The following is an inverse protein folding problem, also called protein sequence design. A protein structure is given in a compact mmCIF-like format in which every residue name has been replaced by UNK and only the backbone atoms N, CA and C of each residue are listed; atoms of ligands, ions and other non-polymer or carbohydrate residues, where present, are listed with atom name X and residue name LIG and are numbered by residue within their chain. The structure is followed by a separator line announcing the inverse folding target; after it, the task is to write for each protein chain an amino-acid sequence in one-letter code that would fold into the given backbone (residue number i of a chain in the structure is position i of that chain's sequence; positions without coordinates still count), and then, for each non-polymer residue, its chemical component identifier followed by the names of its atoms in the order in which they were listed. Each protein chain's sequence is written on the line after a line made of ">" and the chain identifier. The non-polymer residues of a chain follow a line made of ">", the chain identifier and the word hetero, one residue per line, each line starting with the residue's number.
data_IF_519898364925
#
_entry.id   IF_519898364925
#
_cell.length_a   1.000
_cell.length_b   1.000
_cell.length_c   1.000
_cell.angle_alpha   90.00
_cell.angle_beta   90.00
_cell.angle_gamma   90.00
#
_symmetry.space_group_name_H-M   'P 1'
#
loop_
_entity.id
_entity.type
_entity.pdbx_description
1 polymer ?
#
# COMPACT_ATOMS: atom_id res chain seq x y z
N UNK A 1 -15.51 -0.34 11.72
CA UNK A 1 -15.75 -1.41 12.62
C UNK A 1 -14.09 -1.51 12.74
N UNK A 2 -13.42 -1.14 13.91
CA UNK A 2 -11.68 -2.03 13.76
C UNK A 2 -12.17 -3.08 13.74
N UNK A 3 -11.21 -4.36 13.50
CA UNK A 3 -11.37 -5.21 13.67
C UNK A 3 -10.37 -5.77 14.78
N UNK A 4 -10.94 -6.51 16.68
CA UNK A 4 -9.54 -6.67 17.66
C UNK A 4 -8.93 -8.11 16.73
N UNK A 5 -7.33 -7.69 17.34
CA UNK A 5 -6.56 -8.61 16.95
C UNK A 5 -6.23 -9.43 18.18
N UNK A 6 -5.75 -10.36 18.06
CA UNK A 6 -5.51 -11.42 19.73
C UNK A 6 -4.22 -10.70 20.02
N UNK A 7 -4.08 -10.58 21.41
CA UNK A 7 -2.93 -10.50 22.16
C UNK A 7 -1.46 -11.11 21.88
N UNK A 8 -0.51 -10.43 21.54
CA UNK A 8 0.82 -11.42 21.03
C UNK A 8 1.35 -11.81 19.65
N UNK A 9 -0.36 -11.81 19.46
CA UNK A 9 -0.36 -12.46 17.36
C UNK A 9 0.46 -11.49 16.58
N UNK A 10 -0.35 -11.71 15.10
CA UNK A 10 -0.05 -10.77 14.41
C UNK A 10 -0.31 -9.37 14.20
N UNK A 11 -0.20 -8.08 14.22
CA UNK A 11 0.07 -7.20 14.62
C UNK A 11 -0.27 -6.44 13.10
N UNK A 12 -1.27 -4.65 13.39
CA UNK A 12 -1.49 -4.08 12.50
C UNK A 12 -0.43 -4.26 10.70
N UNK A 13 1.05 -3.58 11.53
CA UNK A 13 1.31 -4.34 10.16
C UNK A 13 1.36 -5.21 9.41
N UNK A 14 1.80 -6.35 10.36
CA UNK A 14 1.58 -7.84 9.43
C UNK A 14 -0.02 -7.99 8.85
N UNK A 15 -1.03 -7.14 8.92
CA UNK A 15 -2.37 -7.22 8.29
C UNK A 15 -1.88 -6.28 6.95
N UNK A 16 -1.54 -5.30 7.53
CA UNK A 16 -1.25 -4.71 6.32
C UNK A 16 -0.26 -5.29 5.17
N UNK A 17 0.38 -5.60 5.44
CA UNK A 17 1.39 -6.42 4.65
C UNK A 17 0.53 -7.50 4.10
N UNK A 18 -0.30 -8.34 4.22
CA UNK A 18 -0.86 -9.57 4.02
C UNK A 18 -2.07 -9.22 3.39
N UNK A 19 -2.38 -7.94 3.32
CA UNK A 19 -3.66 -7.55 2.45
C UNK A 19 -3.30 -6.47 1.12
N UNK A 20 -2.03 -5.56 1.63
CA UNK A 20 -1.45 -4.53 0.31
C UNK A 20 -0.27 -4.87 -0.30
N UNK A 21 0.50 -6.53 0.31
CA UNK A 21 1.23 -7.16 -0.44
C UNK A 21 0.37 -7.90 -1.20
N UNK A 22 -0.69 -8.00 -1.99
CA UNK A 22 -1.38 -8.82 -2.62
C UNK A 22 -1.62 -7.54 -4.21
N UNK A 23 -0.69 -8.04 -5.17
CA UNK A 23 -0.82 -7.11 -6.56
C UNK A 23 -2.40 -7.14 -6.74
N UNK A 24 -2.95 -8.01 -6.47
CA UNK A 24 -4.77 -7.72 -7.45
C UNK A 24 -5.54 -7.27 -6.04
N UNK A 25 -5.65 -7.14 -5.29
CA UNK A 25 -5.61 -6.40 -4.22
C UNK A 25 -5.90 -5.01 -4.37
N UNK A 26 -5.03 -4.51 -5.05
CA UNK A 26 -4.97 -3.10 -5.11
C UNK A 26 -5.43 -2.72 -6.32
N UNK A 27 -5.73 -3.47 -7.46
CA UNK A 27 -5.90 -3.63 -8.53
C UNK A 27 -7.64 -3.39 -8.85
N UNK A 28 -7.88 -4.42 -7.75
CA UNK A 28 -9.35 -4.39 -7.87
C UNK A 28 -10.07 -3.66 -6.88
N UNK A 29 -9.33 -3.19 -5.50
CA UNK A 29 -9.41 -1.93 -5.02
C UNK A 29 -10.07 -0.51 -5.64
N UNK A 30 -8.77 -0.03 -6.97
CA UNK A 30 -8.79 0.68 -7.63
C UNK A 30 -10.18 0.51 -9.10
N UNK A 31 -10.31 -0.45 -9.13
CA UNK A 31 -11.41 -0.56 -9.76
C UNK A 31 -12.63 -0.59 -9.08
N UNK A 32 -12.43 -0.88 -8.14
CA UNK A 32 -14.08 -0.66 -7.36
C UNK A 32 -14.20 0.56 -6.92
N UNK A 33 -13.03 1.40 -6.68
CA UNK A 33 -13.34 3.40 -6.42
C UNK A 33 -13.58 3.64 -7.64
N UNK A 34 -13.21 3.54 -8.61
CA UNK A 34 -13.54 4.14 -10.11
C UNK A 34 -15.10 2.96 -10.71
N UNK A 35 -15.93 2.87 -9.32
CA UNK A 35 -17.19 2.35 -9.81
C UNK A 35 -17.58 0.75 -9.94
N UNK A 36 -16.76 0.04 -10.52
CA UNK A 36 -16.85 -1.45 -10.80
C UNK A 36 -17.20 -2.01 -9.26
N UNK A 37 -18.52 -2.72 -9.80
CA UNK A 37 -19.03 -3.23 -8.57
C UNK A 37 -19.72 -4.65 -8.95
N UNK A 38 -19.46 -5.29 -10.21
CA UNK A 38 -20.26 -6.38 -10.90
C UNK A 38 -18.82 -7.43 -11.11
N UNK A 39 -19.01 -8.80 -11.24
CA UNK A 39 -18.46 -9.35 -11.90
C UNK A 39 -17.31 -9.30 -12.81
N UNK A 40 -18.59 -8.80 -13.70
CA UNK A 40 -18.44 -8.87 -15.44
C UNK A 40 -17.50 -7.29 -15.50
N UNK A 41 -17.36 -6.56 -14.91
CA UNK A 41 -16.88 -5.17 -14.66
C UNK A 41 -15.34 -5.10 -14.35
N UNK A 42 -15.46 -6.68 -13.10
CA UNK A 42 -13.54 -6.78 -12.91
C UNK A 42 -13.02 -7.52 -14.01
N UNK A 43 -13.88 -8.54 -14.69
CA UNK A 43 -13.01 -9.13 -15.92
C UNK A 43 -12.93 -8.35 -17.06
N UNK A 44 -13.71 -7.53 -17.60
CA UNK A 44 -13.42 -6.64 -18.42
C UNK A 44 -12.35 -5.92 -18.39
N UNK A 45 -11.81 -4.99 -16.88
CA UNK A 45 -11.00 -3.67 -16.74
C UNK A 45 -9.57 -4.87 -16.26
N UNK A 46 -9.23 -5.76 -15.97
CA UNK A 46 -8.62 -6.46 -15.45
C UNK A 46 -7.48 -7.65 -16.17
N UNK A 47 -6.68 -7.80 -16.48
CA UNK A 47 -6.06 -9.45 -17.44
C UNK A 47 -5.96 -10.29 -15.80
N UNK A 48 -6.90 -11.00 -15.54
CA UNK A 48 -6.86 -11.42 -14.12
C UNK A 48 -8.00 -12.90 -14.29
N UNK A 49 -7.17 -14.01 -14.00
CA UNK A 49 -8.19 -15.34 -14.47
C UNK A 49 -9.04 -15.38 -13.76
N UNK A 50 -10.33 -16.13 -14.08
CA UNK A 50 -11.67 -16.12 -13.69
C UNK A 50 -11.39 -16.64 -11.59
N UNK A 51 -10.38 -18.13 -11.63
CA UNK A 51 -10.57 -18.47 -10.58
C UNK A 51 -9.37 -17.73 -9.68
N UNK A 52 -8.85 -16.96 -9.80
CA UNK A 52 -7.65 -15.73 -9.29
C UNK A 52 -8.77 -14.61 -8.71
N UNK A 53 -9.77 -14.35 -9.58
CA UNK A 53 -10.66 -13.05 -9.38
C UNK A 53 -11.44 -13.54 -8.21
N UNK A 54 -12.18 -14.91 -8.43
CA UNK A 54 -12.90 -15.26 -7.28
C UNK A 54 -12.13 -15.54 -6.01
N UNK A 55 -11.35 -16.14 -5.78
CA UNK A 55 -10.74 -16.23 -4.96
C UNK A 55 -10.19 -15.06 -3.94
N UNK A 56 -9.54 -13.76 -4.68
CA UNK A 56 -9.80 -12.55 -4.40
C UNK A 56 -10.67 -11.75 -4.10
N UNK A 57 -12.21 -11.82 -4.73
CA UNK A 57 -13.15 -11.09 -4.01
C UNK A 57 -13.88 -11.80 -2.98
N UNK A 58 -13.61 -13.25 -2.89
CA UNK A 58 -14.05 -13.65 -1.59
C UNK A 58 -13.11 -13.15 -0.16
N UNK A 59 -11.65 -13.41 -0.82
CA UNK A 59 -10.55 -12.97 0.43
C UNK A 59 -11.31 -11.57 0.93
N UNK A 60 -11.02 -10.53 -0.15
CA UNK A 60 -11.26 -9.24 0.27
C UNK A 60 -12.55 -8.58 0.86
N UNK A 61 -13.79 -9.39 0.61
CA UNK A 61 -15.36 -9.72 1.47
C UNK A 61 -15.08 -10.23 2.81
N UNK A 62 -14.40 -11.21 2.84
CA UNK A 62 -13.93 -11.99 4.49
C UNK A 62 -13.08 -10.80 5.10
N UNK A 63 -12.29 -9.92 4.77
CA UNK A 63 -11.83 -9.28 5.07
C UNK A 63 -12.14 -7.88 5.53
N UNK A 64 -13.38 -7.93 5.16
CA UNK A 64 -14.02 -6.53 5.57
C UNK A 64 -13.84 -5.11 4.41
N UNK A 65 -12.69 -5.38 3.02
CA UNK A 65 -12.60 -4.33 2.12
C UNK A 65 -13.66 -4.23 1.37
N UNK A 66 -14.41 -5.23 0.98
CA UNK A 66 -15.99 -5.47 0.09
C UNK A 66 -17.05 -5.84 0.76
N UNK A 67 -18.15 -5.79 0.71
CA UNK A 67 -19.17 -6.36 1.07
C UNK A 67 -20.04 -7.18 -0.24
N UNK A 68 -20.40 -8.08 -0.51
CA UNK A 68 -20.90 -8.90 -1.31
C UNK A 68 -22.59 -9.12 -1.29
N UNK A 69 -23.27 -8.49 -2.12
CA UNK A 69 -24.60 -8.03 -1.94
C UNK A 69 -24.95 -8.98 -2.98
N UNK A 70 -26.08 -9.83 -2.54
CA UNK A 70 -26.95 -10.67 -3.78
C UNK A 70 -28.01 -9.80 -3.90
N UNK A 71 -28.46 -9.90 -4.92
CA UNK A 71 -29.54 -8.98 -5.22
C UNK A 71 -30.52 -9.82 -6.41
N UNK A 72 -29.72 -11.02 -6.73
CA UNK A 72 -30.80 -12.14 -7.09
C UNK A 72 -30.09 -13.80 -6.96
N UNK A 73 -30.87 -14.91 -6.66
CA UNK A 73 -30.80 -15.92 -6.08
C UNK A 73 -30.62 -16.86 -7.45
N UNK A 74 -30.98 -17.01 -8.47
CA UNK A 74 -31.31 -17.69 -9.52
C UNK A 74 -31.36 -17.09 -10.98
N UNK A 75 -30.79 -17.07 -11.40
CA UNK A 75 -29.08 -17.41 -11.57
C UNK A 75 -28.39 -16.54 -10.29
N UNK A 76 -27.44 -17.02 -9.44
CA UNK A 76 -26.68 -15.78 -8.17
C UNK A 76 -26.26 -15.01 -9.21
N UNK A 77 -26.68 -13.45 -8.65
CA UNK A 77 -25.81 -12.77 -9.16
C UNK A 77 -25.32 -11.52 -7.65
N UNK A 78 -24.36 -11.43 -7.50
CA UNK A 78 -23.88 -10.16 -6.25
C UNK A 78 -22.37 -9.49 -6.65
N UNK A 79 -23.06 -8.55 -6.42
CA UNK A 79 -21.96 -6.80 -5.93
C UNK A 79 -21.28 -7.02 -5.16
N UNK A 80 -19.90 -6.38 -5.57
CA UNK A 80 -19.02 -6.28 -4.52
C UNK A 80 -18.61 -4.96 -4.06
N UNK A 81 -19.44 -4.31 -3.36
CA UNK A 81 -18.98 -2.71 -2.78
C UNK A 81 -18.22 -2.70 -2.07
N UNK A 82 -17.56 -1.49 -2.17
CA UNK A 82 -16.40 -0.74 -1.27
C UNK A 82 -17.12 -1.01 0.35
N UNK A 83 -16.44 -1.51 1.58
CA UNK A 83 -16.74 -0.96 2.65
C UNK A 83 -16.37 0.19 2.94
N UNK A 84 -16.35 0.99 4.50
CA UNK A 84 -15.90 2.03 5.10
C UNK A 84 -14.37 1.29 5.03
N UNK A 85 -13.61 0.35 5.72
CA UNK A 85 -12.30 -0.04 5.40
C UNK A 85 -11.82 -0.14 4.22
N UNK A 86 -12.49 -0.60 2.67
CA UNK A 86 -12.21 -0.67 1.81
C UNK A 86 -11.80 1.14 1.10
N UNK A 87 -12.74 1.86 1.56
CA UNK A 87 -12.97 3.35 1.06
C UNK A 87 -11.61 3.89 1.67
N UNK A 88 -11.21 3.63 3.34
CA UNK A 88 -10.16 3.97 3.73
C UNK A 88 -8.53 3.81 3.06
N UNK A 89 -8.60 2.32 1.85
CA UNK A 89 -7.58 2.68 0.89
C UNK A 89 -7.50 3.83 0.00
N UNK A 90 -8.26 4.66 -0.08
CA UNK A 90 -7.98 5.79 -1.16
C UNK A 90 -6.87 6.67 -0.85
N UNK A 91 -6.42 6.88 -0.12
CA UNK A 91 -4.94 7.80 0.64
C UNK A 91 -3.87 7.32 -0.53
N UNK A 92 -4.14 5.84 -0.12
CA UNK A 92 -2.96 4.78 -0.79
C UNK A 92 -2.87 4.95 -2.07
N UNK A 93 -3.90 4.49 -2.51
CA UNK A 93 -4.18 4.36 -4.22
C UNK A 93 -4.26 5.78 -5.31
N UNK A 94 -4.11 6.84 -4.49
CA UNK A 94 -3.63 8.30 -4.74
C UNK A 94 -2.65 8.38 -4.31
N UNK A 95 -1.92 7.98 -3.32
CA UNK A 95 -0.27 8.09 -3.43
C UNK A 95 0.70 7.38 -4.63
N UNK A 96 0.19 5.83 -4.62
CA UNK A 96 0.46 5.10 -6.19
C UNK A 96 0.12 5.84 -7.35
N UNK A 97 -1.10 6.45 -7.63
CA UNK A 97 -1.06 6.71 -8.56
C UNK A 97 0.20 8.02 -8.97
N UNK A 98 0.02 9.22 -7.63
CA UNK A 98 1.26 10.03 -8.16
C UNK A 98 2.50 9.62 -8.33
N UNK A 99 2.96 8.51 -7.36
CA UNK A 99 4.41 8.39 -7.54
C UNK A 99 4.42 7.04 -9.13
N UNK A 100 4.05 6.59 -9.37
CA UNK A 100 3.67 5.99 -10.75
C UNK A 100 3.94 6.88 -12.01
N UNK A 101 3.12 7.87 -11.87
CA UNK A 101 3.30 9.25 -12.46
C UNK A 101 4.10 10.15 -13.19
N UNK A 102 4.99 10.04 -11.65
CA UNK A 102 6.07 10.81 -11.94
C UNK A 102 7.28 10.27 -12.01
N UNK A 103 7.74 9.14 -11.63
CA UNK A 103 9.02 8.10 -11.05
C UNK A 103 8.98 6.80 -12.61
N UNK A 104 7.36 6.81 -13.40
CA UNK A 104 8.28 5.68 -14.48
C UNK A 104 7.63 6.33 -15.38
N UNK A 105 8.50 6.55 -16.42
CA UNK A 105 8.29 7.19 -17.68
C UNK A 105 7.53 6.49 -18.45
N UNK A 106 8.33 5.34 -18.48
CA UNK A 106 7.70 4.09 -19.74
C UNK A 106 6.30 3.46 -19.18
N UNK A 107 5.53 4.21 -19.01
CA UNK A 107 3.74 3.62 -18.68
C UNK A 107 3.43 4.00 -20.63
N UNK A 108 2.73 2.46 -21.01
CA UNK A 108 2.00 2.19 -21.85
C UNK A 108 1.35 3.87 -22.49
N UNK A 109 0.58 4.09 -21.57
CA UNK A 109 -0.06 5.46 -21.81
C UNK A 109 0.41 6.32 -20.18
N UNK A 110 0.82 7.68 -20.41
CA UNK A 110 0.94 8.62 -19.34
C UNK A 110 -0.16 8.57 -18.49
N UNK A 111 0.09 8.17 -17.38
CA UNK A 111 -0.94 8.26 -16.19
C UNK A 111 -1.86 9.82 -16.43
N UNK A 112 -3.05 10.13 -16.74
CA UNK A 112 -3.45 11.26 -16.77
C UNK A 112 -2.91 12.15 -15.26
N UNK A 113 -3.17 13.22 -15.39
CA UNK A 113 -3.08 14.30 -14.34
C UNK A 113 -4.45 13.83 -13.22
N UNK A 114 -4.07 14.09 -11.68
CA UNK A 114 -5.11 14.34 -10.78
C UNK A 114 -5.75 15.99 -11.11
N UNK A 115 -7.07 15.92 -10.60
CA UNK A 115 -7.83 16.95 -11.09
C UNK A 115 -8.41 17.40 -9.41
N UNK A 116 -8.34 18.50 -8.94
CA UNK A 116 -8.70 18.90 -7.87
C UNK A 116 -10.49 19.83 -8.23
N UNK A 117 -11.30 18.96 -7.87
CA UNK A 117 -12.46 19.81 -8.47
C UNK A 117 -13.10 20.78 -7.44
N UNK A 118 -12.15 21.29 -6.23
CA UNK A 118 -12.18 22.16 -5.65
C UNK A 118 -11.99 23.65 -5.81
N UNK A 119 -10.45 23.26 -6.33
CA UNK A 119 -10.07 24.63 -6.45
C UNK A 119 -9.96 24.46 -7.85
N UNK A 120 -10.05 23.46 -9.27
CA UNK A 120 -9.92 23.44 -10.36
C UNK A 120 -8.59 23.37 -11.07
N UNK A 121 -7.99 23.31 -10.20
CA UNK A 121 -6.51 22.84 -10.57
C UNK A 121 -5.78 21.50 -10.76
N UNK A 122 -4.82 21.09 -11.73
CA UNK A 122 -4.29 19.86 -11.49
C UNK A 122 -3.53 19.99 -10.56
N UNK A 123 -3.07 18.62 -9.66
CA UNK A 123 -2.85 18.78 -8.43
C UNK A 123 -1.50 17.26 -7.98
N UNK A 124 -0.60 17.62 -7.44
CA UNK A 124 0.15 16.51 -6.60
C UNK A 124 0.13 16.23 -5.43
N UNK A 125 -0.48 15.27 -4.76
CA UNK A 125 -0.97 14.94 -3.07
C UNK A 125 0.39 15.04 -2.46
N UNK A 126 0.00 16.28 -1.29
CA UNK A 126 1.56 16.49 -0.32
C UNK A 126 0.75 15.75 1.16
N UNK A 127 1.51 14.98 1.81
CA UNK A 127 1.55 14.35 2.93
C UNK A 127 1.99 15.66 3.82
N UNK A 128 0.74 15.28 4.50
CA UNK A 128 0.29 16.98 5.66
C UNK A 128 0.47 16.38 7.24
N UNK A 129 1.05 16.74 8.05
CA UNK A 129 0.93 16.89 9.51
C UNK A 129 -0.68 16.97 10.11
N UNK A 130 -1.20 16.70 10.38
CA UNK A 130 -3.19 16.80 10.67
C UNK A 130 -2.79 17.30 11.90
N UNK A 131 -2.02 17.71 12.33
CA UNK A 131 -1.90 18.80 14.26
C UNK A 131 -1.32 19.50 13.48
N UNK A 132 -0.50 19.77 12.79
CA UNK A 132 -0.16 21.70 12.24
C UNK A 132 0.02 22.29 10.86
N UNK A 133 -0.99 21.12 10.31
CA UNK A 133 -1.04 20.85 8.95
C UNK A 133 -0.03 21.31 7.72
N UNK A 134 1.64 21.48 8.49
CA UNK A 134 2.58 21.76 7.61
C UNK A 134 2.94 20.28 6.76
N UNK A 135 3.64 20.16 5.70
CA UNK A 135 4.07 19.64 4.35
C UNK A 135 5.28 18.74 4.85
N UNK A 136 5.15 17.38 5.03
CA UNK A 136 6.15 16.57 5.84
C UNK A 136 6.20 15.77 4.20
N UNK A 137 8.10 15.41 4.95
CA UNK A 137 8.75 14.30 4.27
C UNK A 137 9.31 13.22 5.49
N UNK A 138 9.63 11.80 4.86
CA UNK A 138 10.21 11.13 5.43
C UNK A 138 11.19 11.28 6.48
N UNK A 139 12.02 12.78 6.33
CA UNK A 139 12.98 12.78 7.45
C UNK A 139 12.41 13.91 8.74
N UNK A 140 10.91 14.39 8.35
CA UNK A 140 10.35 15.24 9.52
C UNK A 140 9.47 14.17 10.49
N UNK A 141 9.76 12.66 10.34
CA UNK A 141 8.96 11.61 10.99
C UNK A 141 10.07 11.05 12.01
N UNK A 142 9.95 11.43 13.26
CA UNK A 142 9.94 10.25 14.08
C UNK A 142 9.24 8.83 14.39
N UNK A 143 9.98 7.45 13.88
CA UNK A 143 9.02 6.50 13.88
C UNK A 143 9.44 5.31 15.10
N UNK A 144 9.29 4.64 15.88
CA UNK A 144 9.42 3.87 16.92
C UNK A 144 8.16 3.01 16.78
N UNK A 145 9.07 1.21 17.24
CA UNK A 145 8.11 0.24 17.81
C UNK A 145 6.99 0.91 19.06
N UNK A 146 5.28 0.83 18.88
CA UNK A 146 4.50 0.47 19.69
C UNK A 146 4.64 -0.90 20.57
N UNK A 147 3.61 -0.50 21.55
CA UNK A 147 3.78 -1.84 22.15
C UNK A 147 3.40 -3.10 21.59
N UNK A 148 2.61 -2.87 20.44
CA UNK A 148 2.48 -4.26 19.69
C UNK A 148 3.27 -4.50 18.57
N UNK A 149 4.20 -3.71 18.81
CA UNK A 149 5.42 -3.76 17.58
C UNK A 149 6.74 -4.96 17.27
N UNK A 150 7.16 -4.65 16.53
CA UNK A 150 8.23 -5.38 16.17
C UNK A 150 8.16 -6.60 14.92
N UNK A 151 8.87 -6.69 14.05
CA UNK A 151 8.98 -7.30 12.92
C UNK A 151 8.88 -8.74 12.99
N UNK A 152 9.10 -9.22 14.09
CA UNK A 152 8.60 -11.13 14.55
C UNK A 152 6.77 -11.25 14.65
N UNK A 153 6.14 -10.15 14.98
CA UNK A 153 4.67 -9.87 14.77
C UNK A 153 4.22 -9.36 13.67
N UNK A 154 4.74 -8.48 12.78
CA UNK A 154 4.78 -8.01 10.99
C UNK A 154 4.72 -9.45 10.28
N UNK A 155 6.26 -10.02 10.92
CA UNK A 155 6.27 -11.17 9.68
C UNK A 155 6.42 -12.82 10.17
N UNK A 156 5.52 -13.24 10.59
CA UNK A 156 5.36 -13.87 11.22
C UNK A 156 6.29 -15.38 10.83
N UNK A 157 7.07 -16.11 11.49
CA UNK A 157 7.76 -17.19 10.92
C UNK A 157 7.40 -17.93 10.36
N UNK A 158 5.95 -18.76 10.34
CA UNK A 158 5.11 -19.63 10.00
C UNK A 158 4.54 -18.84 8.61
N UNK A 159 4.61 -17.81 8.08
CA UNK A 159 4.59 -17.37 6.81
C UNK A 159 5.56 -17.27 6.12
N UNK A 160 6.63 -18.10 6.38
CA UNK A 160 7.87 -18.30 5.14
C UNK A 160 7.25 -19.77 4.68
N UNK A 161 6.21 -20.41 4.70
CA UNK A 161 5.89 -21.55 3.92
C UNK A 161 5.05 -21.20 2.79
N UNK A 162 6.41 -21.65 1.85
CA UNK A 162 6.19 -21.54 0.48
C UNK A 162 4.70 -21.24 0.07
N UNK A 163 4.24 -19.96 -0.36
CA UNK A 163 3.36 -19.80 -1.02
C UNK A 163 4.06 -19.27 -2.58
N UNK A 164 3.88 -20.87 -3.45
CA UNK A 164 4.59 -20.93 -4.88
C UNK A 164 4.57 -19.32 -5.44
N UNK A 165 5.80 -19.26 -6.06
CA UNK A 165 6.22 -18.14 -6.77
C UNK A 165 5.49 -18.65 -8.37
N UNK A 166 4.45 -19.06 -8.88
CA UNK A 166 3.32 -19.20 -9.34
C UNK A 166 2.16 -18.47 -9.52
N UNK A 167 2.67 -17.56 -10.59
CA UNK A 167 2.31 -16.87 -11.66
C UNK A 167 2.56 -15.68 -12.09
N UNK A 168 4.14 -16.05 -12.64
CA UNK A 168 4.30 -14.86 -13.86
C UNK A 168 3.63 -15.27 -15.01
N UNK A 169 2.43 -14.61 -14.98
CA UNK A 169 1.74 -14.41 -16.14
C UNK A 169 2.31 -13.22 -16.98
N UNK A 170 3.32 -13.05 -17.46
CA UNK A 170 3.43 -12.44 -18.39
C UNK A 170 1.95 -11.89 -19.27
N UNK A 171 1.41 -10.92 -18.74
CA UNK A 171 -0.23 -10.73 -19.64
C UNK A 171 0.24 -8.73 -18.79
N UNK A 172 -0.07 -7.93 -19.85
CA UNK A 172 -0.21 -6.96 -20.00
C UNK A 172 -1.25 -6.30 -19.16
N UNK A 173 -0.54 -5.68 -17.84
CA UNK A 173 -1.21 -4.91 -17.15
C UNK A 173 -0.57 -3.86 -17.48
N UNK A 174 -0.51 -3.00 -18.39
CA UNK A 174 -0.48 -1.77 -18.84
C UNK A 174 -0.81 -0.61 -18.38
N UNK A 175 -1.18 -0.80 -16.88
CA UNK A 175 -1.47 0.90 -16.39
C UNK A 175 -0.68 0.59 -14.99
N UNK A 176 -0.09 -0.19 -14.37
CA UNK A 176 0.87 0.33 -13.00
C UNK A 176 2.31 -1.04 -13.16
N UNK A 177 3.01 -1.24 -14.21
CA UNK A 177 3.92 -2.12 -14.23
C UNK A 177 5.26 -1.78 -13.06
N UNK A 178 5.13 -1.23 -12.79
CA UNK A 178 6.42 -0.58 -11.95
C UNK A 178 5.84 -0.56 -9.60
N UNK A 179 4.74 0.02 -9.91
CA UNK A 179 4.31 -0.24 -8.43
C UNK A 179 3.61 -1.72 -8.09
N UNK A 180 3.54 -3.14 -9.39
CA UNK A 180 3.29 -4.36 -8.91
C UNK A 180 4.66 -4.89 -8.78
N UNK A 181 5.71 -3.92 -9.88
CA UNK A 181 7.82 -4.58 -8.70
C UNK A 181 7.80 -4.31 -7.80
N UNK A 182 7.42 -2.97 -6.67
CA UNK A 182 7.31 -2.57 -6.00
C UNK A 182 6.86 -2.87 -4.41
N UNK A 183 5.09 -3.10 -4.92
CA UNK A 183 4.09 -3.43 -3.90
C UNK A 183 3.22 -4.71 -4.10
N UNK A 184 3.96 -5.55 -5.19
CA UNK A 184 3.28 -6.68 -5.34
C UNK A 184 3.79 -7.64 -4.67
N UNK A 185 4.25 -7.93 -3.61
CA UNK A 185 4.67 -8.86 -2.70
C UNK A 185 4.98 -8.61 -1.34
N UNK A 186 4.50 -8.76 -0.27
CA UNK A 186 4.68 -8.61 0.97
C UNK A 186 5.91 -8.45 1.82
N UNK A 187 7.25 -8.79 0.86
CA UNK A 187 8.81 -8.75 0.94
C UNK A 187 9.00 -7.67 0.66
N UNK A 188 8.52 -7.06 -0.88
CA UNK A 188 8.71 -6.10 -1.70
C UNK A 188 8.91 -4.00 -0.34
N UNK A 189 7.24 -4.52 0.26
CA UNK A 189 6.59 -3.86 1.51
C UNK A 189 7.46 -3.65 2.34
N UNK A 190 8.13 -4.86 3.14
CA UNK A 190 8.39 -5.33 4.61
C UNK A 190 9.93 -4.36 4.17
N UNK A 191 10.83 -5.32 3.28
CA UNK A 191 12.36 -4.48 2.78
C UNK A 191 12.11 -2.50 2.57
N UNK A 192 10.94 -2.77 1.87
CA UNK A 192 11.06 -0.89 2.18
C UNK A 192 10.88 -0.03 3.15
N UNK A 193 10.30 -0.54 3.86
CA UNK A 193 9.96 -0.43 5.72
C UNK A 193 11.18 -0.14 6.20
N UNK A 194 12.03 -1.69 5.90
CA UNK A 194 13.47 -1.90 6.48
C UNK A 194 13.86 -0.95 6.44
N UNK A 195 14.27 -0.38 4.76
CA UNK A 195 15.02 0.37 4.48
C UNK A 195 15.13 2.15 4.76
N UNK A 196 13.89 2.26 5.23
CA UNK A 196 13.31 3.56 5.39
C UNK A 196 14.23 3.61 7.21
N UNK A 197 13.75 2.43 8.15
CA UNK A 197 14.39 2.84 9.49
C UNK A 197 15.84 1.88 9.73
N UNK A 198 16.49 2.24 8.44
CA UNK A 198 17.84 2.24 8.48
C UNK A 198 18.88 1.08 8.13
N UNK A 199 17.89 -0.16 7.68
CA UNK A 199 18.94 -1.35 7.40
C UNK A 199 19.49 -0.82 5.91
N UNK A 200 20.82 -1.19 5.63
CA UNK A 200 21.30 -0.76 4.87
C UNK A 200 22.07 -2.13 4.15
N UNK A 201 22.35 -3.12 5.06
CA UNK A 201 23.42 -4.29 3.99
C UNK A 201 22.28 -5.48 4.02
N UNK A 202 22.75 -6.46 3.10
CA UNK A 202 22.14 -7.56 2.82
C UNK A 202 21.84 -7.98 4.44
N UNK A 203 23.18 -8.49 5.28
CA UNK A 203 22.73 -9.08 6.69
C UNK A 203 21.64 -8.39 7.55
N UNK A 204 21.35 -6.79 7.60
CA UNK A 204 20.39 -6.18 8.16
C UNK A 204 19.01 -6.56 7.85
N UNK A 205 18.56 -6.56 6.72
CA UNK A 205 17.38 -7.03 5.46
C UNK A 205 16.84 -8.34 6.78
N UNK A 206 17.97 -9.42 6.28
CA UNK A 206 17.97 -10.84 6.78
C UNK A 206 17.54 -10.72 7.87
N UNK A 207 18.28 -10.27 8.86
CA UNK A 207 18.31 -10.46 10.32
C UNK A 207 16.84 -9.97 10.63
N UNK A 208 16.29 -8.38 10.14
CA UNK A 208 15.54 -7.74 10.64
C UNK A 208 14.10 -8.32 10.18
N UNK A 209 14.14 -9.02 8.93
CA UNK A 209 12.77 -9.24 8.37
C UNK A 209 12.73 -11.12 8.87
N UNK A 210 13.46 -11.87 8.49
CA UNK A 210 13.72 -13.15 8.64
C UNK A 210 13.18 -13.82 7.38
N UNK A 211 13.88 -13.39 6.14
CA UNK A 211 12.83 -13.75 4.62
C UNK A 211 14.16 -14.86 4.21
N UNK A 212 13.99 -15.35 3.29
CA UNK A 212 14.34 -16.55 2.71
C UNK A 212 15.38 -15.60 1.83
N UNK A 213 16.48 -15.61 1.99
CA UNK A 213 17.83 -15.00 1.03
C UNK A 213 17.80 -14.72 -0.07
N UNK A 214 17.16 -15.98 -0.85
CA UNK A 214 16.87 -15.71 -2.69
C UNK A 214 15.83 -14.62 -2.81
N UNK A 215 14.48 -14.22 -1.55
CA UNK A 215 13.22 -13.61 -1.71
C UNK A 215 13.98 -12.22 -1.55
N UNK A 216 14.91 -12.19 -0.57
CA UNK A 216 15.51 -10.81 -0.35
C UNK A 216 16.38 -10.35 -1.66
N UNK A 217 17.33 -11.62 -1.99
CA UNK A 217 18.05 -11.21 -3.07
C UNK A 217 17.11 -10.48 -4.37
N UNK A 218 16.02 -11.47 -5.08
CA UNK A 218 15.48 -11.11 -5.78
C UNK A 218 14.59 -9.29 -5.43
N UNK A 219 14.46 -9.19 -4.55
CA UNK A 219 13.67 -7.84 -4.29
C UNK A 219 14.81 -6.68 -3.99
N UNK A 220 15.64 -6.87 -3.92
CA UNK A 220 16.66 -6.14 -3.41
C UNK A 220 17.13 -5.80 -5.24
N UNK A 221 17.21 -7.10 -5.66
CA UNK A 221 18.03 -6.69 -7.46
C UNK A 221 17.07 -6.13 -8.22
N UNK A 222 15.11 -6.44 -7.83
CA UNK A 222 14.67 -5.40 -8.64
C UNK A 222 14.31 -4.18 -8.31
N UNK A 223 14.62 -3.90 -6.42
CA UNK A 223 14.44 -2.34 -6.37
C UNK A 223 15.61 -1.50 -7.35
N UNK A 224 16.69 -2.41 -7.13
CA UNK A 224 18.11 -1.52 -7.93
C UNK A 224 18.05 -1.41 -9.58
N UNK A 225 17.30 -2.37 -9.89
CA UNK A 225 17.08 -2.56 -11.32
C UNK A 225 15.89 -1.56 -11.57
N UNK A 226 15.09 -1.17 -11.05
CA UNK A 226 14.13 -0.21 -11.41
C UNK A 226 15.00 1.50 -10.25
N UNK A 227 15.74 1.63 -10.11
CA UNK A 227 16.33 2.67 -9.24
C UNK A 227 15.42 3.40 -8.39
N UNK A 228 14.74 2.34 -7.48
CA UNK A 228 14.19 2.36 -6.08
C UNK A 228 15.03 2.36 -5.26
N UNK A 229 16.26 1.38 -5.02
CA UNK A 229 17.60 1.44 -4.42
C UNK A 229 19.16 1.51 -5.21
N UNK A 230 19.95 2.61 -4.74
CA UNK A 230 21.14 2.35 -5.16
C UNK A 230 22.01 1.70 -4.10
N UNK A 231 22.29 0.43 -5.57
CA UNK A 231 23.85 -0.56 -4.37
C UNK A 231 25.21 0.26 -4.90
N UNK A 232 25.36 0.23 -3.83
CA UNK A 232 27.27 0.45 -3.60
C UNK A 232 27.87 0.39 -2.52
N UNK A 233 29.27 0.09 -2.63
CA UNK A 233 30.24 -0.41 -1.07
C UNK A 233 29.29 -1.28 -0.08
N UNK A 234 29.02 -1.67 -1.05
CA UNK A 234 28.14 -3.35 -0.13
C UNK A 234 26.66 -2.66 0.51
N UNK A 235 26.25 -1.84 0.15
CA UNK A 235 25.31 -1.21 0.72
C UNK A 235 23.84 -0.86 -0.09
N UNK A 236 22.78 -0.89 0.45
CA UNK A 236 21.30 -0.19 -0.42
C UNK A 236 20.98 0.81 0.31
N UNK A 237 20.94 1.99 -0.86
CA UNK A 237 20.25 3.42 -0.15
C UNK A 237 19.42 3.61 -1.38
N UNK A 238 18.79 4.03 -0.38
CA UNK A 238 17.06 5.07 -0.36
C UNK A 238 17.47 5.97 -1.99
N UNK A 239 17.01 6.20 -2.93
CA UNK A 239 16.81 6.84 -4.27
C UNK A 239 16.19 7.72 -3.78
N UNK A 240 16.12 9.16 -4.10
CA UNK A 240 14.71 10.18 -4.52
C UNK A 240 12.76 9.28 -4.93
N UNK A 241 13.50 8.50 -5.99
CA UNK A 241 12.49 7.70 -6.48
C UNK A 241 12.16 6.86 -5.08
N UNK A 242 13.01 6.31 -4.42
CA UNK A 242 12.53 5.31 -3.18
C UNK A 242 12.29 5.98 -2.64
N UNK A 243 12.28 6.98 -1.85
CA UNK A 243 12.20 7.98 -0.72
C UNK A 243 10.60 8.67 -1.09
N UNK A 244 10.39 8.42 -2.22
CA UNK A 244 9.18 9.02 -3.28
C UNK A 244 7.83 7.82 -2.82
N UNK A 245 7.89 6.83 -2.55
CA UNK A 245 7.71 5.56 -1.94
C UNK A 245 6.54 6.09 -0.23
N UNK A 246 7.44 7.19 0.20
CA UNK A 246 6.74 6.84 1.76
C UNK A 246 5.82 7.69 2.21
N UNK A 247 4.86 8.22 1.01
CA UNK A 247 3.28 8.55 1.42
C UNK A 247 2.74 6.98 0.85
N UNK A 248 2.85 6.48 0.82
CA UNK A 248 2.50 4.77 0.22
C UNK A 248 2.75 4.49 1.49
N UNK A 249 3.50 4.22 2.34
CA UNK A 249 3.67 3.20 3.48
C UNK A 249 2.89 3.67 4.74
N UNK A 250 3.12 5.40 4.49
CA UNK A 250 2.43 6.10 6.22
C UNK A 250 0.87 5.70 5.77
N UNK A 251 0.80 6.30 4.82
CA UNK A 251 -1.01 6.10 4.53
C UNK A 251 -1.52 4.25 4.60
N UNK A 252 -0.66 3.87 4.09
CA UNK A 252 -1.38 2.41 4.37
C UNK A 252 -1.05 1.80 5.63
N UNK A 253 0.01 2.27 6.48
CA UNK A 253 0.51 2.14 8.34
C UNK A 253 -0.56 2.75 8.95
N UNK A 254 -1.17 3.51 8.77
CA UNK A 254 -2.08 4.32 9.50
C UNK A 254 -3.16 3.57 8.83
N UNK A 255 -3.82 3.68 7.93
CA UNK A 255 -5.06 2.59 7.37
C UNK A 255 -5.04 1.71 8.49
N UNK A 256 -3.93 0.23 8.37
CA UNK A 256 -3.53 -0.88 9.30
C UNK A 256 -4.27 -0.24 10.50
N UNK A 257 -3.22 0.99 11.03
CA UNK A 257 -3.74 0.90 12.76
C UNK A 257 -5.35 1.25 12.99
N UNK A 258 -5.37 2.08 12.24
CA UNK A 258 -7.04 2.36 12.81
C UNK A 258 -7.92 1.29 12.08
N UNK A 259 -7.59 -0.05 11.22
CA UNK A 259 -8.87 -0.69 11.05
C UNK A 259 -8.41 -1.63 11.98
N UNK A 260 -7.57 -2.62 12.79
CA UNK A 260 -6.73 -3.56 13.44
C UNK A 260 -6.32 -3.25 14.54
N UNK A 261 -6.80 -3.23 15.66
CA UNK A 261 -6.43 -2.48 16.80
C UNK A 261 -6.17 -4.20 17.60
N UNK A 262 -4.35 -3.84 18.62
CA UNK A 262 -3.92 -5.07 19.30
C UNK A 262 -4.54 -4.18 20.64
N UNK A 263 -5.04 -5.05 22.01
CA UNK A 263 -5.58 -4.39 23.26
C UNK A 263 -3.73 -3.75 23.73
N UNK A 264 -2.43 -4.30 22.94
CA UNK A 264 -1.31 -3.69 23.96
C UNK A 264 -1.15 -2.38 23.33
N UNK A 265 -1.85 -1.93 22.15
CA UNK A 265 -1.56 -0.96 21.97
C UNK A 265 -0.67 -0.71 20.04
N UNK A 266 -0.69 0.47 19.77
CA UNK A 266 -0.04 0.28 18.32
C UNK A 266 0.83 -0.11 17.91
N UNK A 267 1.37 -0.55 16.66
CA UNK A 267 2.18 -1.31 16.52
C UNK A 267 3.30 -0.20 15.80
N UNK A 268 3.47 1.14 15.39
CA UNK A 268 4.45 1.88 15.58
C UNK A 268 3.78 3.25 15.89
N UNK A 269 4.17 3.66 16.70
CA UNK A 269 4.17 5.15 17.07
C UNK A 269 4.96 6.42 16.26
N UNK A 270 4.31 7.29 15.62
CA UNK A 270 4.96 8.15 14.87
C UNK A 270 4.64 9.58 15.51
N UNK A 271 5.84 10.41 15.44
CA UNK A 271 5.84 11.75 15.87
C UNK A 271 6.20 12.61 14.78
N UNK A 272 5.49 13.98 14.67
CA UNK A 272 5.95 14.87 13.78
C UNK A 272 7.37 15.59 14.24
N UNK A 273 8.92 15.33 14.05
CA UNK A 273 9.56 16.15 14.26
C UNK A 273 9.57 17.61 15.11
N UNK A 274 8.81 18.32 14.03
CA UNK A 274 8.97 19.85 14.06
C UNK A 274 8.33 20.43 15.01
N UNK A 275 6.77 19.99 15.25
CA UNK A 275 5.50 19.97 15.82
C UNK A 275 5.27 19.22 17.31
N UNK A 276 5.97 17.93 17.45
CA UNK A 276 5.99 16.96 18.55
C UNK A 276 4.61 16.17 18.77
N UNK A 277 3.97 16.47 17.70
CA UNK A 277 2.43 15.65 18.29
C UNK A 277 2.76 14.13 17.58
N UNK A 278 1.68 13.63 17.97
CA UNK A 278 1.32 12.27 17.42
C UNK A 278 0.72 12.73 15.56
N UNK A 279 1.72 11.49 14.89
CA UNK A 279 1.85 12.10 13.40
C UNK A 279 0.62 11.64 12.98
N UNK A 280 -0.46 11.95 12.35
CA UNK A 280 -1.30 11.41 11.51
C UNK A 280 -1.23 12.29 10.15
N UNK A 281 -1.84 11.39 8.91
CA UNK A 281 -1.22 11.71 8.22
C UNK A 281 -2.45 11.86 7.47
N UNK A 282 -2.48 13.56 6.69
CA UNK A 282 -3.24 13.68 6.00
C UNK A 282 -2.94 14.06 4.74
N UNK A 283 -3.80 14.19 3.59
CA UNK A 283 -3.28 14.00 1.94
C UNK A 283 -3.91 15.16 1.47
N UNK A 284 -3.06 16.75 0.96
CA UNK A 284 -3.76 18.13 0.87
C UNK A 284 -3.47 18.10 -0.71
N UNK A 285 -4.14 18.63 -1.25
CA UNK A 285 -3.79 19.42 -2.72
C UNK A 285 -2.57 20.47 -2.80
N UNK A 286 -1.65 20.12 -3.66
CA UNK A 286 -0.60 21.23 -3.39
C UNK A 286 -1.30 22.57 -4.14
N UNK A 287 -2.00 22.97 -4.64
CA UNK A 287 -2.58 24.07 -5.32
C UNK A 287 -3.18 24.81 -4.17
N UNK A 288 -3.84 24.39 -3.67
CA UNK A 288 -4.50 25.23 -2.03
C UNK A 288 -4.41 24.85 -1.06
N UNK A 289 -3.51 23.98 -0.64
CA UNK A 289 -3.18 23.35 0.46
C UNK A 289 -4.67 22.84 1.84
N UNK A 290 -5.63 22.50 0.56
CA UNK A 290 -7.03 21.99 1.17
C UNK A 290 -7.15 20.40 1.38
N UNK A 291 -7.45 20.21 2.19
CA UNK A 291 -7.21 18.46 2.66
C UNK A 291 -8.19 17.34 1.50
N UNK A 292 -7.96 16.88 1.06
CA UNK A 292 -8.03 15.76 -0.68
C UNK A 292 -8.92 15.14 0.03
N UNK A 293 -10.10 14.94 -0.45
CA UNK A 293 -11.38 13.57 -0.50
C UNK A 293 -11.45 13.21 -1.66
N UNK A 294 -11.62 11.86 -1.77
CA UNK A 294 -11.82 10.65 -3.00
C UNK A 294 -13.02 11.07 -3.92
N UNK A 295 -14.02 12.32 -3.44
CA UNK A 295 -15.02 12.73 -4.28
C UNK A 295 -15.17 13.80 -4.79
N UNK A 296 -13.88 14.44 -4.65
CA UNK A 296 -13.34 15.87 -5.04
C UNK A 296 -12.29 15.65 -5.81
N UNK A 297 -11.27 14.38 -6.30
CA UNK A 297 -10.27 13.64 -7.02
C UNK A 297 -10.86 13.44 -8.38
N UNK A 298 -10.96 13.71 -9.67
CA UNK A 298 -10.95 13.45 -10.91
C UNK A 298 -9.70 13.11 -11.92
N UNK A 299 -9.51 12.31 -12.76
CA UNK A 299 -9.16 12.02 -13.52
C UNK A 299 -8.25 12.69 -14.87
N UNK A 300 -7.95 13.71 -14.96
CA UNK A 300 -8.25 14.61 -16.66
C UNK A 300 -7.28 13.92 -17.79
#
# INVERSE_FOLDING_TARGET
>A
MPTALPAGGTNAVGRMLGLLGDEWTLLILQRATLGATRYGQFTERLPISHAVLTRRLEAMTANGLLARRTYQARPPRADYVLTPRGRALWPVLVSIWEWERHWVPDHAQRLPAMHHTVCGGDFAPLLQCAACSESVTEKDIGAQWGPSGGWSRSIPALATRRRSSSDRVRGRADLFPETMSILGDRWAFALLVSAFVGASRFGDFQDQLGAPPGSLADRLQIFTANGVLAAGDGRYRLTEKGRAVFPILITALQWAQRCFHTPEGPAVDLVHTDCGAAFQATLACDQCASPLRGAEVATR
#
